data_IF_752279099188
#
_entry.id   IF_752279099188
#
_cell.length_a   1.000
_cell.length_b   1.000
_cell.length_c   1.000
_cell.angle_alpha   90.00
_cell.angle_beta   90.00
_cell.angle_gamma   90.00
#
_symmetry.space_group_name_H-M   'P 1'
#
loop_
_entity.id
_entity.type
_entity.pdbx_description
1 polymer ?
#
# COMPACT_ATOMS: atom_id res chain seq x y z
N UNK A 1 24.80 -55.41 4.54
CA UNK A 1 24.74 -56.28 3.20
C UNK A 1 23.05 -56.19 2.45
N UNK A 2 23.32 -56.21 1.45
CA UNK A 2 22.15 -56.11 0.43
C UNK A 2 20.47 -56.47 0.24
N UNK A 3 19.88 -56.19 0.25
CA UNK A 3 18.87 -56.59 -1.15
C UNK A 3 17.85 -56.28 -1.65
N UNK A 4 17.43 -55.38 -2.55
CA UNK A 4 16.95 -55.75 -3.73
C UNK A 4 14.86 -55.92 -4.04
N UNK A 5 14.57 -55.31 -4.77
CA UNK A 5 13.76 -55.14 -6.14
C UNK A 5 12.21 -55.26 -5.93
N UNK A 6 11.44 -55.02 -6.17
CA UNK A 6 10.40 -54.71 -7.45
C UNK A 6 10.13 -55.97 -7.67
N UNK A 7 8.63 -55.28 -8.81
CA UNK A 7 7.44 -56.24 -9.17
C UNK A 7 6.02 -55.68 -8.95
N UNK A 8 5.11 -55.31 -9.29
CA UNK A 8 4.89 -55.58 -11.04
C UNK A 8 3.12 -54.36 -11.16
N UNK A 9 2.39 -54.46 -11.91
CA UNK A 9 2.04 -53.54 -12.69
C UNK A 9 0.15 -54.27 -12.79
N UNK A 10 -0.16 -53.19 -13.12
CA UNK A 10 -1.72 -53.42 -13.63
C UNK A 10 -3.16 -54.11 -12.83
N UNK A 11 -4.39 -54.18 -13.15
CA UNK A 11 -4.87 -53.71 -15.01
C UNK A 11 -6.14 -52.39 -14.78
N UNK A 12 -6.29 -52.49 -16.52
CA UNK A 12 -7.52 -51.93 -17.00
C UNK A 12 -8.40 -51.84 -16.73
N UNK A 13 -9.79 -51.00 -16.76
CA UNK A 13 -10.83 -51.16 -17.70
C UNK A 13 -11.15 -49.90 -18.34
N UNK A 14 -11.77 -50.26 -20.08
CA UNK A 14 -12.22 -49.20 -20.37
C UNK A 14 -13.77 -50.04 -20.99
N UNK A 15 -14.27 -49.63 -22.06
CA UNK A 15 -15.14 -48.53 -22.44
C UNK A 15 -16.43 -48.68 -23.19
N UNK A 16 -17.07 -47.81 -23.55
CA UNK A 16 -18.23 -47.81 -24.41
C UNK A 16 -19.66 -47.69 -24.13
N UNK A 17 -20.06 -46.65 -24.11
CA UNK A 17 -21.81 -46.77 -25.02
C UNK A 17 -22.35 -45.42 -25.28
N UNK A 18 -22.58 -45.03 -26.96
CA UNK A 18 -23.15 -44.26 -27.60
C UNK A 18 -24.65 -44.38 -27.57
N UNK A 19 -24.89 -43.01 -27.82
CA UNK A 19 -26.47 -43.00 -28.22
C UNK A 19 -26.95 -41.69 -28.36
N UNK A 20 -26.74 -41.26 -29.77
CA UNK A 20 -27.08 -40.69 -30.80
C UNK A 20 -28.27 -39.44 -29.94
N UNK A 21 -28.43 -38.27 -30.82
CA UNK A 21 -29.55 -36.90 -30.83
C UNK A 21 -29.32 -36.07 -31.65
N UNK A 22 -28.93 -35.83 -32.67
CA UNK A 22 -28.95 -34.42 -33.63
C UNK A 22 -30.42 -33.71 -33.54
N UNK A 23 -30.50 -32.74 -33.55
CA UNK A 23 -30.56 -32.06 -35.41
C UNK A 23 -29.94 -30.33 -35.27
N UNK A 24 -30.00 -30.27 -35.97
CA UNK A 24 -30.47 -28.59 -36.17
C UNK A 24 -29.11 -27.80 -36.94
N UNK A 25 -29.33 -27.88 -38.68
CA UNK A 25 -28.45 -26.75 -39.22
C UNK A 25 -29.53 -25.56 -39.03
N UNK A 26 -29.07 -24.40 -38.68
CA UNK A 26 -29.97 -23.32 -39.01
C UNK A 26 -28.75 -21.92 -39.27
N UNK A 27 -29.10 -21.60 -40.25
CA UNK A 27 -28.36 -19.97 -40.86
C UNK A 27 -27.74 -19.62 -39.79
N UNK A 28 -26.42 -18.99 -39.66
CA UNK A 28 -25.51 -18.22 -39.39
C UNK A 28 -25.48 -16.48 -40.48
N UNK A 29 -26.31 -16.06 -40.46
CA UNK A 29 -26.01 -14.52 -41.09
C UNK A 29 -25.17 -13.61 -40.32
N UNK A 30 -24.28 -13.74 -41.21
CA UNK A 30 -23.06 -12.88 -40.89
C UNK A 30 -23.81 -11.68 -40.27
N UNK A 31 -23.18 -11.38 -39.21
CA UNK A 31 -23.51 -10.24 -38.41
C UNK A 31 -22.39 -9.21 -38.82
N UNK A 32 -22.04 -8.26 -39.36
CA UNK A 32 -21.41 -7.63 -39.92
C UNK A 32 -20.56 -7.37 -38.67
N UNK A 33 -19.11 -7.15 -39.18
CA UNK A 33 -18.33 -6.09 -38.20
C UNK A 33 -18.65 -4.89 -38.40
N UNK A 34 -19.20 -4.47 -37.44
CA UNK A 34 -19.63 -2.79 -37.13
C UNK A 34 -18.49 -2.63 -35.97
N UNK A 35 -17.69 -1.52 -36.69
CA UNK A 35 -16.64 -0.68 -35.92
C UNK A 35 -17.39 0.15 -35.70
N UNK A 36 -16.89 0.97 -34.45
CA UNK A 36 -17.54 2.13 -33.48
C UNK A 36 -17.99 2.07 -32.29
N UNK A 37 -17.32 1.79 -31.52
CA UNK A 37 -17.74 1.64 -29.78
C UNK A 37 -16.35 2.19 -28.93
N UNK A 38 -16.07 3.18 -29.82
CA UNK A 38 -14.57 3.71 -28.81
C UNK A 38 -14.52 3.98 -27.21
N UNK A 39 -13.70 3.50 -26.42
CA UNK A 39 -13.49 3.79 -25.18
C UNK A 39 -13.82 5.07 -24.42
N UNK A 40 -14.65 4.52 -23.02
CA UNK A 40 -15.45 5.59 -22.89
C UNK A 40 -14.79 7.15 -22.82
N UNK A 41 -14.61 7.93 -23.76
CA UNK A 41 -14.54 9.47 -23.23
C UNK A 41 -14.24 10.03 -22.24
N UNK A 42 -13.09 9.77 -21.57
CA UNK A 42 -12.96 10.90 -20.50
C UNK A 42 -13.57 12.15 -20.19
N UNK A 43 -15.21 12.30 -20.25
CA UNK A 43 -15.28 13.60 -20.49
C UNK A 43 -14.35 14.70 -19.43
N UNK A 44 -14.88 16.44 -20.21
CA UNK A 44 -13.75 16.83 -19.26
C UNK A 44 -13.99 17.06 -17.93
N UNK A 45 -15.42 17.25 -17.34
CA UNK A 45 -15.89 17.31 -15.90
C UNK A 45 -15.18 16.23 -15.38
N UNK A 46 -14.83 14.76 -15.83
CA UNK A 46 -14.52 13.50 -15.17
C UNK A 46 -12.83 14.04 -14.68
N UNK A 47 -12.24 14.56 -15.61
CA UNK A 47 -10.61 14.70 -15.67
C UNK A 47 -10.54 15.60 -14.56
N UNK A 48 -11.20 17.01 -14.44
CA UNK A 48 -10.81 17.98 -13.28
C UNK A 48 -11.35 16.88 -11.90
N UNK A 49 -12.52 16.31 -11.78
CA UNK A 49 -12.34 15.57 -10.53
C UNK A 49 -11.26 14.71 -10.31
N UNK A 50 -11.00 14.41 -11.00
CA UNK A 50 -9.74 13.23 -11.04
C UNK A 50 -8.64 14.02 -10.26
N UNK A 51 -8.21 15.35 -11.31
CA UNK A 51 -7.22 16.11 -10.67
C UNK A 51 -7.19 16.59 -8.67
N UNK A 52 -8.39 17.11 -9.28
CA UNK A 52 -8.62 17.50 -7.75
C UNK A 52 -8.59 16.77 -6.77
N UNK A 53 -8.83 14.83 -6.83
CA UNK A 53 -8.55 14.06 -5.60
C UNK A 53 -7.15 13.87 -5.88
N UNK A 54 -6.09 13.43 -6.97
CA UNK A 54 -4.94 13.42 -6.53
C UNK A 54 -3.87 14.04 -6.17
N UNK A 55 -4.41 15.83 -6.49
CA UNK A 55 -3.55 16.88 -5.76
C UNK A 55 -3.45 16.60 -4.57
N UNK A 56 -5.41 17.04 -4.03
CA UNK A 56 -5.72 16.55 -2.70
C UNK A 56 -4.97 15.67 -1.90
N UNK A 57 -4.92 14.52 -2.59
CA UNK A 57 -3.98 12.94 -1.84
C UNK A 57 -2.92 13.77 -1.66
N UNK A 58 -2.07 13.80 -2.45
CA UNK A 58 -0.90 14.27 -2.88
C UNK A 58 -0.14 15.12 -1.45
N UNK A 59 -0.99 16.44 -2.00
CA UNK A 59 -0.59 17.43 -0.78
C UNK A 59 -1.44 17.31 1.00
N UNK A 60 -1.99 15.91 0.95
CA UNK A 60 -2.44 15.71 2.48
C UNK A 60 -1.10 14.15 2.85
N UNK A 61 -0.98 13.94 2.35
CA UNK A 61 0.15 12.70 2.40
C UNK A 61 1.75 13.62 2.73
N UNK A 62 2.02 14.33 1.51
CA UNK A 62 3.15 15.32 1.41
C UNK A 62 3.12 15.80 2.95
N UNK A 63 1.99 16.75 3.12
CA UNK A 63 1.85 17.89 3.96
C UNK A 63 2.02 16.80 5.73
N UNK A 64 1.51 16.06 5.28
CA UNK A 64 1.05 15.30 6.66
C UNK A 64 2.34 14.52 7.14
N UNK A 65 3.29 13.65 6.26
CA UNK A 65 4.78 12.74 6.49
C UNK A 65 5.63 14.50 6.81
N UNK A 66 5.23 15.49 5.89
CA UNK A 66 6.58 16.50 6.31
C UNK A 66 6.42 16.81 8.09
N UNK A 67 5.03 16.94 7.97
CA UNK A 67 4.78 17.33 9.82
C UNK A 67 5.15 16.44 10.70
N UNK A 68 4.62 14.79 10.38
CA UNK A 68 5.03 13.99 10.99
C UNK A 68 6.39 13.93 11.24
N UNK A 69 7.74 14.03 10.25
CA UNK A 69 8.68 14.15 10.16
C UNK A 69 9.72 14.95 10.75
N UNK A 70 9.57 16.00 10.30
CA UNK A 70 10.10 17.55 10.88
C UNK A 70 9.61 18.35 11.85
N UNK A 71 8.38 18.17 12.20
CA UNK A 71 7.65 18.93 13.68
C UNK A 71 7.58 17.60 14.61
N UNK A 72 6.77 16.55 14.81
CA UNK A 72 6.38 15.56 15.38
C UNK A 72 7.54 14.71 16.15
N UNK A 73 8.44 14.35 15.32
CA UNK A 73 9.63 13.66 15.41
C UNK A 73 10.56 14.26 16.12
N UNK A 74 11.09 15.57 15.69
CA UNK A 74 12.16 16.26 16.43
C UNK A 74 11.66 16.91 17.84
N UNK A 75 10.24 17.41 18.06
CA UNK A 75 9.76 17.73 18.60
C UNK A 75 9.75 16.64 19.92
N UNK A 76 8.86 15.38 19.67
CA UNK A 76 9.06 14.19 20.85
C UNK A 76 10.60 13.88 20.74
N UNK A 77 11.61 14.12 19.81
CA UNK A 77 13.25 13.96 20.51
C UNK A 77 13.30 14.95 21.63
N UNK A 78 12.77 15.99 21.29
CA UNK A 78 13.22 17.12 21.87
C UNK A 78 12.77 17.29 23.60
N UNK A 79 11.66 16.45 23.13
CA UNK A 79 10.62 16.73 24.59
C UNK A 79 11.24 15.26 26.07
N UNK A 80 11.64 14.44 24.91
CA UNK A 80 12.05 13.22 26.57
C UNK A 80 13.50 13.38 26.29
N UNK A 81 14.49 13.92 25.24
CA UNK A 81 15.74 14.04 25.64
C UNK A 81 16.17 15.21 26.13
N UNK A 82 15.48 16.34 25.99
CA UNK A 82 15.15 17.50 26.70
C UNK A 82 16.93 18.68 25.71
N UNK A 83 17.52 17.32 24.31
CA UNK A 83 18.47 18.01 23.75
C UNK A 83 17.97 18.70 22.43
N UNK A 84 18.85 19.55 21.43
CA UNK A 84 18.62 19.98 20.69
C UNK A 84 18.25 19.16 19.67
N UNK A 85 17.34 19.02 18.74
CA UNK A 85 17.09 17.95 18.02
C UNK A 85 18.27 18.41 16.68
N UNK A 86 18.63 19.09 15.90
CA UNK A 86 19.61 19.38 14.84
C UNK A 86 20.40 18.96 14.72
N UNK A 87 21.71 18.63 15.75
CA UNK A 87 22.46 17.55 15.12
C UNK A 87 22.50 15.98 14.99
N UNK A 88 21.11 15.94 15.18
CA UNK A 88 20.48 14.46 15.08
C UNK A 88 19.39 14.21 13.90
N UNK A 89 19.32 15.35 13.64
CA UNK A 89 18.21 15.66 11.80
C UNK A 89 19.93 15.72 10.89
N UNK A 90 21.09 16.04 11.73
CA UNK A 90 21.78 16.43 10.34
C UNK A 90 22.21 15.35 10.10
N UNK A 91 22.68 14.20 10.93
CA UNK A 91 23.26 13.02 10.69
C UNK A 91 22.32 11.96 10.30
N UNK A 92 20.99 11.76 10.38
CA UNK A 92 20.55 11.49 9.85
C UNK A 92 19.78 11.66 8.28
N UNK A 93 19.99 13.13 7.80
CA UNK A 93 19.45 13.82 6.78
C UNK A 93 19.91 12.82 5.81
N UNK A 94 21.17 12.31 5.66
CA UNK A 94 22.06 11.47 4.33
C UNK A 94 21.28 10.10 4.21
N UNK A 95 21.09 9.39 5.51
CA UNK A 95 20.70 7.99 4.94
C UNK A 95 19.12 7.65 4.40
N UNK A 96 18.05 9.18 5.45
CA UNK A 96 16.56 9.29 4.90
C UNK A 96 17.06 9.74 3.58
N UNK A 97 17.88 10.79 2.82
CA UNK A 97 17.39 11.27 1.12
C UNK A 97 17.70 9.95 0.98
N UNK A 98 18.87 9.13 1.08
CA UNK A 98 19.13 7.65 -0.04
C UNK A 98 17.51 6.67 0.16
N UNK A 99 17.37 6.67 1.50
CA UNK A 99 15.70 5.88 1.61
C UNK A 99 14.80 6.44 0.85
N UNK A 100 14.67 7.58 0.56
CA UNK A 100 13.82 8.02 -0.86
C UNK A 100 13.96 7.85 -1.89
N UNK A 101 15.21 8.01 -2.30
CA UNK A 101 16.00 8.13 -3.74
C UNK A 101 15.66 6.84 -3.93
N UNK A 102 16.11 5.54 -3.18
CA UNK A 102 15.76 4.16 -3.46
C UNK A 102 14.23 3.66 -3.07
N UNK A 103 13.39 4.57 -2.26
CA UNK A 103 12.11 4.28 -2.19
C UNK A 103 12.15 2.74 -1.61
N UNK A 104 13.05 2.42 -0.40
CA UNK A 104 13.26 1.12 0.08
C UNK A 104 13.94 1.84 1.68
N UNK A 105 13.32 0.97 2.91
CA UNK A 105 13.89 1.35 3.99
C UNK A 105 15.12 0.61 4.30
N UNK A 106 15.09 -0.84 3.56
CA UNK A 106 15.73 -1.36 3.85
C UNK A 106 17.25 -1.40 3.23
N UNK A 107 17.09 -0.48 2.17
CA UNK A 107 19.34 0.12 1.66
C UNK A 107 19.16 1.26 2.83
N UNK A 108 18.19 1.75 3.32
CA UNK A 108 19.00 2.93 4.28
C UNK A 108 19.64 2.62 5.56
N UNK A 109 18.82 1.11 6.51
CA UNK A 109 18.92 0.74 7.56
C UNK A 109 20.59 0.56 7.66
N UNK A 110 21.18 0.32 6.67
CA UNK A 110 22.91 0.04 7.32
C UNK A 110 23.34 1.66 7.45
N UNK A 111 22.67 2.19 6.49
CA UNK A 111 23.78 3.43 6.34
C UNK A 111 23.13 4.32 7.78
N UNK A 112 21.84 4.13 8.24
CA UNK A 112 21.80 4.91 9.63
C UNK A 112 22.39 4.12 10.64
N UNK A 113 22.74 2.92 10.40
CA UNK A 113 23.48 2.37 11.91
C UNK A 113 24.67 2.94 12.02
N UNK A 114 25.84 3.19 10.82
CA UNK A 114 26.56 3.50 10.86
C UNK A 114 26.92 5.41 11.14
N UNK A 115 25.54 5.98 10.67
CA UNK A 115 25.43 7.51 10.98
C UNK A 115 25.82 7.76 12.89
N UNK A 116 24.86 6.65 13.45
CA UNK A 116 24.80 6.54 14.40
C UNK A 116 25.72 6.36 15.20
N UNK A 117 26.19 5.43 14.93
CA UNK A 117 27.10 4.86 16.01
C UNK A 117 28.85 6.11 15.53
N UNK A 118 28.77 6.54 14.53
CA UNK A 118 30.09 7.01 13.90
C UNK A 118 29.99 8.93 14.38
N UNK A 119 28.92 9.46 13.81
CA UNK A 119 28.81 10.82 13.79
C UNK A 119 27.93 10.96 15.08
N UNK A 120 26.93 10.73 15.83
CA UNK A 120 26.18 10.52 16.90
C UNK A 120 26.55 9.89 17.97
N UNK A 121 28.13 9.01 18.06
CA UNK A 121 28.62 8.25 18.59
C UNK A 121 27.93 8.00 20.16
N UNK A 122 27.03 7.03 19.41
CA UNK A 122 26.09 6.11 20.29
C UNK A 122 26.53 4.71 20.45
N UNK A 123 26.21 4.04 21.28
CA UNK A 123 26.76 2.33 21.86
C UNK A 123 26.30 1.62 21.32
N UNK A 124 27.36 0.97 19.88
CA UNK A 124 26.94 0.49 18.54
C UNK A 124 25.95 -1.10 19.23
N UNK A 125 25.82 -1.51 20.48
CA UNK A 125 25.42 -2.59 21.16
C UNK A 125 23.76 -2.18 20.85
N UNK A 126 23.28 -0.92 21.56
CA UNK A 126 22.01 -0.60 21.53
C UNK A 126 21.99 -0.04 19.91
N UNK A 127 22.29 0.72 19.78
CA UNK A 127 21.86 1.13 17.85
C UNK A 127 21.52 -0.07 17.15
N UNK A 128 22.49 -1.34 16.97
CA UNK A 128 22.31 -2.22 16.32
C UNK A 128 21.07 -3.45 16.51
N UNK A 129 20.88 -3.33 18.17
CA UNK A 129 19.44 -3.64 18.45
C UNK A 129 18.07 -2.91 18.05
N UNK A 130 17.98 -1.71 18.71
CA UNK A 130 17.23 -1.20 18.46
C UNK A 130 16.74 -0.44 16.74
N UNK A 131 17.66 -0.15 16.26
CA UNK A 131 17.10 0.28 14.56
C UNK A 131 16.70 -0.87 14.23
N UNK A 132 17.06 -1.83 13.56
CA UNK A 132 16.61 -3.11 12.58
C UNK A 132 14.77 -3.27 13.24
N UNK A 133 15.01 -3.98 15.05
CA UNK A 133 13.55 -3.97 15.35
C UNK A 133 12.73 -2.74 14.98
N UNK A 134 13.20 -1.46 15.20
CA UNK A 134 12.07 -0.30 15.26
C UNK A 134 11.60 0.06 13.84
N UNK A 135 12.96 -0.69 12.59
CA UNK A 135 12.49 -0.74 11.02
C UNK A 135 11.65 -1.11 10.44
N UNK A 136 10.95 -2.13 11.43
CA UNK A 136 10.02 -3.40 10.90
C UNK A 136 8.58 -2.89 12.26
N UNK A 137 8.92 -2.58 13.27
CA UNK A 137 7.85 -1.99 14.00
C UNK A 137 7.07 -0.68 14.12
N UNK A 138 8.28 0.12 13.37
CA UNK A 138 7.57 1.36 13.19
C UNK A 138 6.76 1.55 11.77
N UNK A 139 5.42 1.47 11.57
CA UNK A 139 4.09 1.45 10.99
C UNK A 139 3.80 2.89 10.51
N UNK A 140 4.29 4.31 11.28
CA UNK A 140 3.47 5.47 11.39
C UNK A 140 3.08 6.34 9.89
N UNK A 141 4.42 5.87 9.38
CA UNK A 141 4.35 6.17 8.19
C UNK A 141 2.66 6.39 7.20
N UNK A 142 3.12 4.42 7.11
CA UNK A 142 2.10 3.49 6.13
C UNK A 142 0.57 4.16 6.99
N UNK A 143 0.53 4.24 7.96
CA UNK A 143 -1.07 4.33 8.92
C UNK A 143 -1.16 5.92 8.41
N UNK A 144 0.05 6.99 8.32
CA UNK A 144 -0.61 8.17 7.79
C UNK A 144 -1.26 7.74 6.10
N UNK A 145 -0.60 7.39 5.21
CA UNK A 145 -0.70 7.16 3.89
C UNK A 145 -2.50 6.88 3.54
N UNK A 146 -2.41 5.64 4.66
CA UNK A 146 -3.70 5.07 4.46
C UNK A 146 -4.63 5.85 4.95
N UNK A 147 -4.45 6.49 6.05
CA UNK A 147 -5.80 7.73 6.44
C UNK A 147 -5.54 8.53 5.77
N UNK A 148 -4.97 8.90 4.64
CA UNK A 148 -4.98 10.49 4.12
C UNK A 148 -5.92 9.90 2.66
N UNK A 149 -5.48 8.61 2.17
CA UNK A 149 -5.92 7.59 1.12
C UNK A 149 -7.71 7.50 1.60
N UNK A 150 -7.86 7.11 3.06
CA UNK A 150 -9.52 6.86 3.41
C UNK A 150 -10.44 8.34 3.26
N UNK A 151 -9.81 9.39 3.86
CA UNK A 151 -10.07 10.75 3.61
C UNK A 151 -10.28 11.63 2.46
N UNK A 152 -9.74 10.83 1.43
CA UNK A 152 -9.30 11.72 -0.21
C UNK A 152 -11.07 10.59 -0.31
N UNK A 153 -10.82 9.41 -0.35
CA UNK A 153 -11.76 8.78 -0.50
C UNK A 153 -13.63 9.57 -0.10
N UNK A 154 -13.15 9.58 1.21
CA UNK A 154 -14.64 10.39 1.97
C UNK A 154 -15.35 11.20 1.38
N UNK A 155 -14.30 12.15 0.97
CA UNK A 155 -14.31 13.55 0.64
C UNK A 155 -15.16 13.32 -0.68
N UNK A 156 -14.04 12.38 -1.67
CA UNK A 156 -14.85 12.23 -2.83
C UNK A 156 -16.24 11.63 -3.26
N UNK A 157 -16.93 11.00 -2.00
CA UNK A 157 -18.31 10.60 -2.22
C UNK A 157 -19.00 11.70 -1.38
N UNK A 158 -18.46 12.82 -1.08
CA UNK A 158 -19.29 13.59 -0.70
C UNK A 158 -19.44 13.43 1.21
N UNK A 159 -18.74 12.31 1.82
CA UNK A 159 -18.72 12.21 3.20
C UNK A 159 -18.22 13.48 3.57
N UNK A 160 -19.11 14.09 4.81
CA UNK A 160 -18.79 15.36 6.07
C UNK A 160 -18.19 14.14 6.89
N UNK A 161 -16.49 14.45 7.05
CA UNK A 161 -16.30 13.49 8.61
C UNK A 161 -15.96 14.20 9.47
N UNK A 162 -17.21 13.41 10.57
CA UNK A 162 -17.25 13.81 11.90
C UNK A 162 -15.66 12.62 12.83
N UNK A 163 -15.77 13.16 14.09
CA UNK A 163 -14.59 12.73 14.65
C UNK A 163 -14.58 11.62 14.86
N UNK A 164 -15.78 10.88 15.26
CA UNK A 164 -16.13 9.19 15.15
C UNK A 164 -15.78 8.80 13.75
N UNK A 165 -15.94 9.46 12.56
CA UNK A 165 -15.55 8.37 11.55
C UNK A 165 -13.73 9.05 11.26
N UNK A 166 -13.31 10.30 11.69
CA UNK A 166 -11.66 10.28 11.82
C UNK A 166 -10.96 8.97 13.25
N UNK A 167 -11.74 8.61 14.27
CA UNK A 167 -11.57 7.62 15.27
C UNK A 167 -11.02 6.37 14.31
N UNK A 168 -12.27 5.95 13.74
CA UNK A 168 -12.18 4.73 13.22
C UNK A 168 -11.26 4.91 12.10
N UNK A 169 -11.12 6.13 11.04
CA UNK A 169 -10.16 5.52 10.34
C UNK A 169 -8.63 5.67 10.83
N UNK A 170 -8.46 6.60 12.18
CA UNK A 170 -7.24 6.40 12.76
C UNK A 170 -6.51 4.72 13.40
N UNK A 171 -7.74 4.47 13.68
CA UNK A 171 -7.54 2.50 14.33
C UNK A 171 -7.64 1.38 13.47
N UNK A 172 -8.22 1.53 12.44
CA UNK A 172 -8.24 0.89 11.16
C UNK A 172 -6.96 0.65 10.67
N UNK A 173 -6.59 1.83 10.64
CA UNK A 173 -4.89 2.50 9.72
C UNK A 173 -3.92 1.64 10.84
N UNK A 174 -3.92 1.37 11.95
CA UNK A 174 -3.01 0.93 13.11
C UNK A 174 -3.28 -0.45 13.15
N UNK A 175 -4.22 -1.30 12.90
CA UNK A 175 -4.99 -2.60 13.15
C UNK A 175 -4.18 -3.92 11.81
N UNK A 176 -3.96 -3.11 11.11
CA UNK A 176 -3.51 -4.19 9.97
C UNK A 176 -1.99 -4.08 9.39
N UNK A 177 -0.83 -4.75 9.98
CA UNK A 177 0.38 -4.37 9.38
C UNK A 177 0.81 -5.07 7.78
N UNK A 178 0.98 -3.80 6.93
CA UNK A 178 1.55 -4.44 5.57
C UNK A 178 0.54 -4.78 4.40
N UNK A 179 -0.49 -4.81 4.72
CA UNK A 179 -1.30 -4.79 3.72
C UNK A 179 -1.89 -3.37 3.33
N UNK A 180 -1.41 -2.15 2.14
CA UNK A 180 -1.93 -1.25 1.93
C UNK A 180 -3.20 -1.17 1.55
N UNK A 181 -3.63 -2.02 0.10
CA UNK A 181 -5.05 -1.93 -0.43
C UNK A 181 -6.04 -2.48 0.82
N UNK A 182 -6.05 -3.55 1.08
CA UNK A 182 -6.49 -3.93 1.94
C UNK A 182 -7.05 -3.46 3.23
N UNK A 183 -6.06 -2.32 3.66
CA UNK A 183 -6.26 -1.66 5.27
C UNK A 183 -7.05 -0.24 4.60
N UNK A 184 -7.40 0.13 3.53
CA UNK A 184 -8.20 0.98 3.19
C UNK A 184 -9.56 0.66 2.46
N UNK A 185 -9.27 -0.78 2.03
CA UNK A 185 -10.94 -1.50 2.02
C UNK A 185 -11.60 -1.51 3.47
N UNK A 186 -11.32 -2.21 4.20
CA UNK A 186 -11.42 -2.16 5.46
C UNK A 186 -11.79 -0.88 5.87
N UNK A 187 -11.14 0.07 5.94
CA UNK A 187 -11.59 1.27 6.86
C UNK A 187 -13.26 1.56 6.30
N UNK A 188 -12.96 1.61 4.64
CA UNK A 188 -14.25 2.31 3.51
C UNK A 188 -15.40 0.93 4.24
N UNK A 189 -15.62 0.01 4.11
CA UNK A 189 -16.10 -0.75 4.92
C UNK A 189 -16.84 -0.32 6.08
N UNK A 190 -15.53 -0.40 6.87
CA UNK A 190 -16.00 0.22 8.31
C UNK A 190 -17.21 1.72 8.25
N UNK A 191 -16.98 2.46 7.02
CA UNK A 191 -17.46 3.66 6.66
C UNK A 191 -18.92 3.68 6.29
N UNK A 192 -18.98 2.14 5.68
CA UNK A 192 -20.27 2.25 4.40
C UNK A 192 -20.17 2.71 3.20
N UNK A 193 -18.62 3.15 2.74
CA UNK A 193 -18.44 3.87 1.52
C UNK A 193 -18.23 3.11 0.27
N UNK A 194 -19.21 3.13 -0.33
CA UNK A 194 -18.90 2.73 -2.03
C UNK A 194 -18.02 2.43 -2.23
N UNK A 195 -16.94 1.15 -2.60
CA UNK A 195 -15.71 0.70 -2.95
C UNK A 195 -15.46 0.64 -4.35
N UNK A 196 -16.81 1.77 -5.10
CA UNK A 196 -16.51 1.45 -6.75
C UNK A 196 -15.24 2.08 -6.97
N UNK A 197 -14.48 3.05 -6.12
CA UNK A 197 -13.23 3.50 -7.07
C UNK A 197 -12.07 3.26 -6.31
N UNK A 198 -12.03 1.82 -5.47
CA UNK A 198 -10.75 0.76 -5.50
C UNK A 198 -9.72 1.15 -6.44
N UNK A 199 -10.09 1.17 -7.72
CA UNK A 199 -9.00 1.30 -8.96
C UNK A 199 -8.22 3.01 -8.79
N UNK A 200 -9.22 4.01 -8.43
CA UNK A 200 -7.86 4.98 -7.50
C UNK A 200 -7.17 4.93 -6.37
N UNK A 201 -7.55 3.90 -5.87
CA UNK A 201 -6.76 3.83 -4.70
C UNK A 201 -5.19 2.80 -5.21
N UNK A 202 -5.59 1.92 -6.09
CA UNK A 202 -4.27 1.36 -6.78
C UNK A 202 -2.97 2.57 -7.59
N UNK A 203 -3.87 3.38 -8.24
CA UNK A 203 -3.12 4.18 -8.72
C UNK A 203 -2.54 5.19 -7.46
N UNK A 204 -2.83 5.74 -6.46
CA UNK A 204 -2.39 6.59 -5.68
C UNK A 204 -1.26 5.65 -4.78
N UNK A 205 -1.45 4.40 -4.68
CA UNK A 205 -0.55 3.62 -3.81
C UNK A 205 0.90 3.62 -4.36
N UNK A 206 0.83 3.70 -6.00
CA UNK A 206 2.30 3.61 -6.81
C UNK A 206 2.52 4.85 -6.60
N UNK A 207 2.28 6.22 -6.42
CA UNK A 207 2.25 7.46 -6.69
C UNK A 207 3.33 8.17 -5.17
N UNK A 208 3.04 7.37 -4.50
CA UNK A 208 3.72 7.45 -3.08
C UNK A 208 4.22 6.31 -2.76
#
# INVERSE_FOLDING_TARGET
MKNKRAVTNAPRHGPLRDGAGAPGQHSGRAVHVGGAGLHPVVTASQLDKTLTVVRTYLLLTLAGLAAYGLVLLPGLYALVTGQDPRPFLRVTLAPTVKAFRWASRAVSVPDTIEALEEAADLEPRIVRFVIPVGANVSMSGTALVMSAAAVTLATLDGLELGPEELLIISLGAASIPNSGVLTVLMILMALEVSSRNISLVLVLDWLV
#
